data_IF_657061657035
#
_entry.id   IF_657061657035
#
_cell.length_a   1.000
_cell.length_b   1.000
_cell.length_c   1.000
_cell.angle_alpha   90.00
_cell.angle_beta   90.00
_cell.angle_gamma   90.00
#
_symmetry.space_group_name_H-M   'P 1'
#
loop_
_entity.id
_entity.type
_entity.pdbx_description
1 polymer ?
#
# COMPACT_ATOMS: atom_id res chain seq x y z
N UNK A 1 16.69 -10.72 -3.21
CA UNK A 1 17.64 -9.89 -3.48
C UNK A 1 19.46 -10.10 -3.16
N UNK A 2 19.74 -10.57 -4.35
CA UNK A 2 20.94 -10.90 -4.72
C UNK A 2 22.24 -10.26 -4.89
N UNK A 3 22.47 -8.94 -3.85
CA UNK A 3 23.82 -8.35 -3.73
C UNK A 3 25.15 -8.25 -5.05
N UNK A 4 25.48 -9.46 -4.66
CA UNK A 4 26.70 -10.18 -5.52
C UNK A 4 26.02 -10.32 -7.18
N UNK A 5 25.13 -10.89 -7.34
CA UNK A 5 24.69 -11.06 -8.75
C UNK A 5 23.91 -9.40 -9.51
N UNK A 6 23.34 -8.88 -8.58
CA UNK A 6 22.88 -7.13 -8.96
C UNK A 6 23.97 -6.41 -9.42
N UNK A 7 25.20 -6.86 -8.48
CA UNK A 7 26.53 -5.63 -8.73
C UNK A 7 27.46 -6.43 -10.18
N UNK A 8 27.08 -8.20 -10.11
CA UNK A 8 28.13 -8.57 -11.38
C UNK A 8 27.13 -8.39 -12.58
N UNK A 9 26.04 -8.10 -12.56
CA UNK A 9 24.96 -7.61 -14.17
C UNK A 9 26.12 -6.34 -14.30
N UNK A 10 26.25 -5.21 -13.69
CA UNK A 10 26.43 -4.13 -13.67
C UNK A 10 28.04 -3.99 -14.24
N UNK A 11 28.70 -4.43 -13.50
CA UNK A 11 30.07 -4.65 -13.32
C UNK A 11 31.13 -5.96 -12.73
N UNK A 12 31.22 -6.74 -14.10
CA UNK A 12 32.31 -8.04 -14.02
C UNK A 12 33.67 -8.11 -13.89
N UNK A 13 34.08 -7.09 -13.34
CA UNK A 13 35.71 -6.82 -13.06
C UNK A 13 36.40 -7.69 -14.02
N UNK A 14 36.09 -7.06 -15.75
CA UNK A 14 37.23 -7.75 -16.44
C UNK A 14 37.58 -6.66 -16.90
N UNK A 15 38.66 -6.87 -17.61
CA UNK A 15 39.52 -6.10 -18.67
C UNK A 15 38.13 -5.22 -19.74
N UNK A 16 37.19 -5.96 -19.91
CA UNK A 16 36.05 -5.25 -20.42
C UNK A 16 34.95 -5.37 -19.78
N UNK A 17 33.88 -4.43 -18.93
CA UNK A 17 32.88 -4.34 -18.64
C UNK A 17 31.63 -4.21 -19.45
N UNK A 18 30.13 -5.07 -19.41
CA UNK A 18 29.43 -4.66 -20.11
C UNK A 18 27.78 -4.15 -18.74
N UNK A 19 27.27 -3.29 -18.66
CA UNK A 19 26.47 -3.07 -18.33
C UNK A 19 25.27 -3.23 -18.27
N UNK A 20 24.92 -4.14 -18.08
CA UNK A 20 23.52 -4.47 -18.66
C UNK A 20 22.25 -4.05 -17.74
N UNK A 21 22.41 -3.41 -16.86
CA UNK A 21 21.42 -2.85 -15.96
C UNK A 21 21.31 -1.37 -17.34
N UNK A 22 22.19 -0.59 -17.78
CA UNK A 22 22.24 0.61 -18.93
C UNK A 22 21.90 0.03 -20.27
N UNK A 23 21.69 -1.07 -20.47
CA UNK A 23 21.80 -1.48 -21.59
C UNK A 23 19.98 -2.37 -22.00
N UNK A 24 19.55 -2.35 -20.67
CA UNK A 24 18.02 -2.60 -20.57
C UNK A 24 17.25 -1.44 -20.31
N UNK A 25 18.17 -0.41 -19.84
CA UNK A 25 16.72 0.76 -19.36
C UNK A 25 17.42 1.41 -20.90
N UNK A 26 18.33 1.24 -21.96
CA UNK A 26 18.43 1.67 -23.38
C UNK A 26 17.78 1.10 -24.17
N UNK A 27 17.05 0.01 -23.80
CA UNK A 27 16.48 -0.98 -24.56
C UNK A 27 14.91 -0.41 -24.29
N UNK A 28 14.38 -0.14 -23.05
CA UNK A 28 13.45 0.31 -22.92
C UNK A 28 12.99 1.84 -23.54
N UNK A 29 14.31 2.62 -23.30
CA UNK A 29 14.27 4.33 -24.27
C UNK A 29 13.78 3.94 -25.68
N UNK A 30 14.54 2.74 -26.11
CA UNK A 30 13.93 2.77 -27.75
C UNK A 30 12.90 1.99 -27.93
N UNK A 31 12.32 1.15 -27.07
CA UNK A 31 11.08 0.27 -27.93
C UNK A 31 9.55 1.19 -27.55
N UNK A 32 9.89 1.98 -26.46
CA UNK A 32 8.65 3.44 -26.20
C UNK A 32 8.99 4.94 -27.30
N UNK A 33 10.01 4.67 -28.15
CA UNK A 33 9.92 5.92 -29.29
C UNK A 33 11.13 7.21 -28.95
N UNK A 34 12.04 7.25 -27.76
CA UNK A 34 12.12 8.29 -27.41
C UNK A 34 13.00 9.10 -28.50
N UNK A 35 13.54 8.49 -28.88
CA UNK A 35 14.48 9.25 -30.14
C UNK A 35 13.88 9.57 -31.14
N UNK A 36 12.82 9.85 -31.47
CA UNK A 36 11.39 10.49 -32.16
C UNK A 36 11.12 12.53 -31.60
N UNK A 37 11.06 12.36 -30.45
CA UNK A 37 10.95 13.62 -30.28
C UNK A 37 10.10 14.30 -29.38
N UNK A 38 9.04 13.32 -28.75
CA UNK A 38 8.10 13.57 -27.65
C UNK A 38 7.94 12.34 -27.13
N UNK A 39 7.93 13.08 -25.79
CA UNK A 39 7.07 11.83 -24.64
C UNK A 39 5.81 11.43 -24.43
N UNK A 40 5.37 12.64 -25.54
CA UNK A 40 3.24 12.55 -25.86
C UNK A 40 3.10 11.08 -26.54
N UNK A 41 4.03 10.82 -27.54
CA UNK A 41 3.99 10.20 -28.12
C UNK A 41 3.51 8.18 -27.54
N UNK A 42 4.02 8.45 -26.79
CA UNK A 42 3.94 6.63 -25.78
C UNK A 42 2.80 5.80 -26.70
N UNK A 43 1.64 6.32 -26.70
CA UNK A 43 0.27 5.29 -27.23
C UNK A 43 0.59 5.59 -28.89
N UNK A 44 1.47 5.83 -29.55
CA UNK A 44 1.97 5.29 -31.04
C UNK A 44 2.48 4.22 -30.89
N UNK A 45 3.62 3.64 -29.95
CA UNK A 45 4.57 3.45 -29.77
C UNK A 45 4.34 1.54 -28.72
N UNK A 46 3.49 1.95 -27.87
CA UNK A 46 2.74 1.07 -26.86
C UNK A 46 1.54 0.35 -27.55
N UNK A 47 1.61 -0.95 -27.54
CA UNK A 47 0.60 -1.53 -28.11
C UNK A 47 0.46 -2.92 -27.59
N UNK A 48 -1.13 -3.43 -27.40
CA UNK A 48 -1.22 -4.76 -27.47
C UNK A 48 -0.20 -5.95 -27.38
N UNK A 49 0.70 -5.79 -28.61
CA UNK A 49 1.62 -6.70 -29.17
C UNK A 49 3.19 -6.61 -28.60
N UNK A 50 3.31 -5.37 -27.53
CA UNK A 50 4.84 -5.23 -27.02
C UNK A 50 4.43 -4.85 -25.48
N UNK A 51 3.06 -4.32 -24.88
CA UNK A 51 2.95 -4.37 -23.60
C UNK A 51 4.04 -5.15 -22.89
N UNK A 52 3.54 -6.54 -23.07
CA UNK A 52 4.07 -7.58 -22.18
C UNK A 52 5.74 -7.43 -21.95
N UNK A 53 6.47 -6.96 -23.12
CA UNK A 53 7.73 -7.09 -23.17
C UNK A 53 8.39 -5.78 -22.08
N UNK A 54 7.44 -4.71 -22.41
CA UNK A 54 7.79 -3.50 -21.51
C UNK A 54 7.66 -3.69 -20.06
N UNK A 55 6.77 -4.15 -19.64
CA UNK A 55 6.24 -5.14 -17.86
C UNK A 55 7.69 -5.53 -17.87
N UNK A 56 7.60 -6.74 -18.74
CA UNK A 56 8.74 -7.50 -18.30
C UNK A 56 10.37 -6.90 -17.80
N UNK A 57 10.71 -5.46 -18.88
CA UNK A 57 11.37 -4.56 -18.89
C UNK A 57 11.74 -3.86 -17.39
N UNK A 58 10.59 -3.61 -17.23
CA UNK A 58 10.13 -2.84 -15.80
C UNK A 58 10.17 -3.27 -14.54
N UNK A 59 9.39 -4.79 -15.00
CA UNK A 59 10.47 -5.88 -13.45
C UNK A 59 12.01 -5.95 -13.95
N UNK A 60 11.99 -5.91 -14.32
CA UNK A 60 13.33 -6.51 -14.76
C UNK A 60 14.70 -5.42 -13.98
N UNK A 61 14.41 -4.33 -14.38
CA UNK A 61 14.79 -3.13 -13.84
C UNK A 61 14.47 -2.60 -12.39
N UNK A 62 13.56 -3.20 -11.99
CA UNK A 62 12.96 -2.71 -10.09
C UNK A 62 13.73 -4.50 -9.77
N UNK A 63 14.02 -5.09 -10.44
CA UNK A 63 14.86 -6.61 -9.58
C UNK A 63 16.31 -6.27 -9.65
N UNK A 64 17.00 -5.47 -10.63
CA UNK A 64 18.12 -4.68 -10.53
C UNK A 64 18.20 -4.29 -9.13
N UNK A 65 17.64 -3.36 -8.65
CA UNK A 65 17.82 -2.12 -7.96
C UNK A 65 17.03 -2.49 -6.31
N UNK A 66 16.13 -3.17 -6.94
CA UNK A 66 15.38 -3.80 -5.50
C UNK A 66 16.19 -4.26 -4.33
N UNK A 67 16.11 -4.35 -3.01
CA UNK A 67 17.16 -4.01 -1.91
C UNK A 67 18.34 -2.96 -2.06
N UNK A 68 18.92 -2.60 -0.69
CA UNK A 68 19.86 -1.76 -1.04
C UNK A 68 20.72 -1.73 -2.30
N UNK A 69 20.71 -1.61 -2.81
CA UNK A 69 21.84 -1.53 -4.46
C UNK A 69 21.72 -0.14 -4.96
N UNK A 70 22.17 0.79 -4.05
CA UNK A 70 22.65 1.89 -4.38
C UNK A 70 23.23 2.10 -5.75
N UNK A 71 23.83 1.16 -6.06
CA UNK A 71 24.77 1.39 -7.56
C UNK A 71 24.24 1.01 -8.67
N UNK A 72 23.43 -0.01 -8.31
CA UNK A 72 21.88 0.33 -9.81
C UNK A 72 21.12 0.99 -9.91
N UNK A 73 20.89 1.27 -8.62
CA UNK A 73 19.53 2.76 -8.27
C UNK A 73 20.11 4.15 -9.39
N UNK A 74 21.78 4.93 -8.71
CA UNK A 74 22.32 5.75 -9.07
C UNK A 74 22.89 5.12 -10.56
N UNK A 75 22.93 4.24 -10.94
CA UNK A 75 22.83 3.76 -12.90
C UNK A 75 21.82 4.05 -13.57
N UNK A 76 20.82 3.90 -13.00
CA UNK A 76 19.27 4.03 -13.66
C UNK A 76 19.15 6.08 -13.22
N UNK A 77 19.31 6.16 -12.45
CA UNK A 77 18.85 7.31 -12.22
C UNK A 77 19.57 8.60 -12.91
N UNK A 78 20.83 8.41 -12.80
CA UNK A 78 21.55 8.97 -13.80
C UNK A 78 22.21 8.72 -15.29
N UNK A 79 21.71 7.88 -15.41
CA UNK A 79 22.28 7.25 -17.38
C UNK A 79 21.72 8.76 -18.32
N UNK A 80 22.94 8.55 -19.08
CA UNK A 80 22.51 9.46 -20.29
C UNK A 80 21.36 9.63 -21.21
N UNK A 81 20.68 8.16 -21.23
CA UNK A 81 19.83 7.83 -21.94
C UNK A 81 18.74 8.63 -21.10
N UNK A 82 17.30 9.10 -22.22
CA UNK A 82 15.95 9.15 -21.57
C UNK A 82 15.15 8.45 -20.71
N UNK A 83 15.61 7.28 -20.46
CA UNK A 83 14.73 6.14 -20.13
C UNK A 83 14.21 6.18 -18.78
N UNK A 84 14.85 7.22 -18.01
CA UNK A 84 14.01 7.59 -16.48
C UNK A 84 12.85 8.62 -16.97
N UNK A 85 12.88 9.04 -18.01
CA UNK A 85 11.71 10.42 -18.64
C UNK A 85 10.71 9.29 -19.08
N UNK A 86 11.44 8.15 -19.80
CA UNK A 86 10.31 6.87 -20.01
C UNK A 86 9.26 7.12 -19.02
N UNK A 87 9.93 6.33 -17.94
CA UNK A 87 9.74 5.79 -16.62
C UNK A 87 8.39 6.90 -16.00
N UNK A 88 9.17 8.12 -16.13
CA UNK A 88 7.80 9.18 -15.85
C UNK A 88 6.58 9.54 -16.62
N UNK A 89 7.06 8.98 -17.76
CA UNK A 89 6.08 9.75 -18.64
C UNK A 89 5.06 8.26 -18.78
N UNK A 90 5.36 7.62 -18.60
CA UNK A 90 4.41 5.93 -18.51
C UNK A 90 3.29 6.12 -17.62
N UNK A 91 3.82 6.92 -16.70
CA UNK A 91 3.21 6.90 -15.23
C UNK A 91 1.44 8.55 -15.26
N UNK A 92 2.39 9.24 -15.75
CA UNK A 92 2.00 10.89 -15.80
C UNK A 92 1.16 10.68 -17.45
N UNK A 93 1.58 10.29 -18.17
CA UNK A 93 0.83 9.94 -19.67
C UNK A 93 -0.68 9.06 -20.00
N UNK A 94 -1.24 9.66 -21.00
CA UNK A 94 -2.74 8.19 -21.46
C UNK A 94 -2.36 7.86 -22.22
N UNK A 95 -1.58 6.92 -22.40
CA UNK A 95 -1.69 5.71 -23.53
C UNK A 95 -2.46 5.69 -24.22
N UNK A 96 -2.53 6.32 -25.37
CA UNK A 96 -4.02 6.39 -26.08
C UNK A 96 -3.42 5.57 -27.51
N UNK A 97 -4.13 4.75 -28.26
CA UNK A 97 -5.49 4.25 -28.08
C UNK A 97 -5.74 3.09 -26.78
N UNK A 98 -4.30 2.32 -26.57
CA UNK A 98 -4.50 1.50 -25.72
C UNK A 98 -5.34 1.57 -24.46
N UNK A 99 -4.84 2.60 -23.89
CA UNK A 99 -6.43 2.80 -22.63
C UNK A 99 -7.35 3.05 -22.70
N UNK A 100 -8.11 3.37 -24.07
CA UNK A 100 -9.43 2.85 -24.04
C UNK A 100 -10.26 1.87 -24.75
N UNK A 101 -9.36 0.78 -24.95
CA UNK A 101 -9.24 -0.68 -25.48
C UNK A 101 -9.36 -1.72 -24.27
N UNK A 102 -8.19 -1.39 -23.48
CA UNK A 102 -6.94 -2.89 -22.70
C UNK A 102 -6.70 -1.55 -21.61
N UNK A 103 -7.44 -0.83 -20.38
CA UNK A 103 -7.32 -0.20 -19.72
C UNK A 103 -6.15 -0.85 -18.55
N UNK A 104 -7.02 -2.32 -18.17
CA UNK A 104 -6.16 -3.34 -17.64
C UNK A 104 -4.41 -3.47 -17.73
N UNK A 105 -4.21 -3.34 -19.25
CA UNK A 105 -2.64 -3.27 -19.15
C UNK A 105 -1.74 -2.01 -19.44
N UNK A 106 -2.76 -0.63 -19.57
CA UNK A 106 -1.72 0.50 -19.34
C UNK A 106 -2.28 0.29 -17.29
N UNK A 107 -2.90 0.11 -16.52
CA UNK A 107 -2.77 -0.06 -15.19
C UNK A 107 -1.52 -0.83 -14.68
N UNK A 108 -1.54 -2.10 -15.54
CA UNK A 108 0.06 -2.73 -15.24
C UNK A 108 1.14 -1.93 -15.23
N UNK A 109 1.22 -1.22 -16.47
CA UNK A 109 2.27 -0.42 -17.17
C UNK A 109 2.79 0.52 -15.90
N UNK A 110 1.52 1.14 -15.35
CA UNK A 110 1.89 2.32 -14.12
C UNK A 110 2.23 1.65 -13.16
N UNK A 111 1.44 0.60 -12.46
CA UNK A 111 2.10 -0.35 -11.64
C UNK A 111 3.67 -0.90 -11.73
N UNK A 112 4.30 -0.89 -12.20
CA UNK A 112 5.31 -1.74 -12.66
C UNK A 112 6.28 -0.38 -12.79
N UNK A 113 6.31 0.66 -13.88
CA UNK A 113 6.47 1.96 -13.62
C UNK A 113 6.80 2.38 -12.49
N UNK A 114 5.82 2.64 -11.40
CA UNK A 114 5.41 3.33 -10.06
C UNK A 114 6.29 2.42 -8.98
N UNK A 115 6.17 1.16 -9.54
CA UNK A 115 7.56 0.04 -8.48
C UNK A 115 8.88 0.64 -8.91
N UNK A 116 8.82 0.63 -9.84
CA UNK A 116 10.21 0.72 -10.35
C UNK A 116 10.75 2.18 -9.64
N UNK A 117 10.52 3.48 -9.74
CA UNK A 117 10.72 4.75 -9.42
C UNK A 117 10.49 4.38 -7.79
N UNK A 118 9.95 3.86 -6.89
CA UNK A 118 10.03 3.29 -5.45
C UNK A 118 11.65 3.14 -5.22
N UNK A 119 11.44 1.51 -5.83
CA UNK A 119 13.24 0.91 -5.82
C UNK A 119 14.21 2.01 -6.32
N UNK A 120 14.38 2.66 -7.26
CA UNK A 120 15.45 4.03 -7.22
C UNK A 120 15.22 4.82 -6.35
N UNK A 121 14.30 4.87 -5.18
CA UNK A 121 14.18 5.84 -4.36
C UNK A 121 14.15 5.16 -2.90
N UNK A 122 14.53 3.57 -2.90
CA UNK A 122 15.35 3.21 -1.45
C UNK A 122 16.37 3.52 -0.70
N UNK A 123 16.92 4.35 -1.67
CA UNK A 123 18.13 4.60 -0.95
C UNK A 123 18.18 5.87 -0.12
N UNK A 124 19.01 5.78 1.03
CA UNK A 124 19.19 6.81 2.43
C UNK A 124 20.03 8.27 2.39
N UNK A 125 21.13 7.82 1.82
CA UNK A 125 22.11 8.79 1.61
C UNK A 125 22.35 9.53 0.57
N UNK A 126 21.68 9.30 -0.60
CA UNK A 126 22.49 9.78 -2.05
C UNK A 126 20.58 9.82 -2.48
N UNK A 127 19.55 9.48 -2.16
CA UNK A 127 17.77 10.13 -2.50
C UNK A 127 17.75 10.79 -2.89
N UNK A 128 18.40 12.10 -2.51
CA UNK A 128 18.32 13.42 -2.93
C UNK A 128 18.52 13.90 -3.98
N UNK A 129 19.85 13.15 -4.70
CA UNK A 129 20.37 13.26 -6.06
C UNK A 129 18.95 12.49 -7.07
N UNK A 130 19.00 11.03 -7.13
CA UNK A 130 17.74 10.68 -7.34
C UNK A 130 16.39 11.39 -7.75
N UNK A 131 16.09 11.95 -6.08
CA UNK A 131 14.65 12.50 -6.31
C UNK A 131 14.82 13.88 -6.82
N UNK A 132 15.69 14.65 -6.93
CA UNK A 132 15.99 15.84 -7.53
C UNK A 132 15.92 15.46 -9.37
N UNK A 133 16.55 14.01 -10.02
CA UNK A 133 16.46 13.82 -11.08
C UNK A 133 15.35 13.18 -11.50
N UNK A 134 14.44 12.61 -10.64
CA UNK A 134 12.86 12.26 -10.95
C UNK A 134 12.07 13.19 -11.16
N UNK A 135 12.19 14.21 -10.03
CA UNK A 135 11.52 15.82 -9.58
C UNK A 135 11.89 16.48 -11.05
N UNK A 136 13.04 16.39 -11.86
CA UNK A 136 13.26 17.42 -12.79
C UNK A 136 12.46 17.49 -13.75
N UNK A 137 11.62 16.36 -14.41
CA UNK A 137 10.62 15.86 -15.32
C UNK A 137 9.27 15.16 -15.07
N UNK A 138 9.32 15.99 -14.11
CA UNK A 138 7.79 14.81 -13.06
C UNK A 138 7.34 16.57 -12.38
N UNK A 139 5.65 16.89 -13.34
CA UNK A 139 4.85 17.89 -12.83
C UNK A 139 4.09 17.19 -11.18
N UNK A 140 4.65 18.21 -10.34
CA UNK A 140 4.47 17.40 -9.07
C UNK A 140 1.78 17.36 -8.77
N UNK A 141 1.93 18.34 -9.34
CA UNK A 141 0.57 18.51 -9.53
C UNK A 141 -0.39 17.43 -10.46
N UNK A 142 0.66 17.31 -11.50
CA UNK A 142 -0.09 16.03 -12.55
C UNK A 142 -0.34 14.81 -12.08
N UNK A 143 1.50 14.76 -11.25
CA UNK A 143 1.34 13.29 -10.22
C UNK A 143 0.31 13.19 -9.50
N UNK A 144 -0.06 14.22 -8.56
CA UNK A 144 -1.06 14.09 -7.72
C UNK A 144 -2.39 14.01 -8.36
N UNK A 145 -2.63 14.39 -9.24
CA UNK A 145 -4.31 14.19 -10.35
C UNK A 145 -4.03 13.22 -10.83
N UNK A 146 -2.99 12.14 -11.06
CA UNK A 146 -3.18 10.71 -11.55
C UNK A 146 -3.57 9.99 -10.65
N UNK A 147 -2.63 10.05 -9.14
CA UNK A 147 -3.42 9.35 -8.29
C UNK A 147 -4.30 9.42 -7.78
N UNK A 148 -5.14 10.70 -7.77
CA UNK A 148 -6.55 10.96 -7.30
C UNK A 148 -7.43 10.55 -8.38
N UNK A 149 -6.95 10.02 -9.99
CA UNK A 149 -8.04 9.98 -10.75
C UNK A 149 -7.76 8.58 -10.97
N UNK A 150 -7.06 7.64 -10.74
CA UNK A 150 -7.25 6.21 -10.50
C UNK A 150 -7.92 5.69 -9.35
N UNK A 151 -8.21 6.80 -8.21
CA UNK A 151 -9.21 6.40 -7.45
C UNK A 151 -10.43 6.23 -7.42
N UNK A 152 -10.48 7.63 -8.33
CA UNK A 152 -12.16 7.44 -9.18
C UNK A 152 -12.14 6.69 -9.69
N UNK A 153 -11.45 6.24 -10.81
CA UNK A 153 -11.52 4.92 -11.73
C UNK A 153 -12.15 3.91 -10.96
N UNK A 154 -11.50 3.40 -10.09
CA UNK A 154 -12.30 1.93 -9.22
C UNK A 154 -13.45 2.34 -8.77
N UNK A 155 -13.71 3.46 -8.14
CA UNK A 155 -15.12 3.97 -7.38
C UNK A 155 -16.35 3.79 -8.70
N UNK A 156 -15.73 4.08 -9.77
CA UNK A 156 -16.73 4.45 -11.18
C UNK A 156 -16.94 2.53 -11.77
N UNK A 157 -15.81 1.85 -11.65
CA UNK A 157 -15.95 0.72 -11.85
C UNK A 157 -16.58 -0.05 -10.82
N UNK A 158 -16.68 0.08 -9.59
CA UNK A 158 -17.46 -0.86 -8.44
C UNK A 158 -19.07 -0.05 -9.01
N UNK A 159 -19.70 1.08 -8.99
CA UNK A 159 -21.03 1.59 -9.07
C UNK A 159 -21.54 1.07 -9.91
N UNK A 160 -20.71 0.93 -10.94
CA UNK A 160 -21.45 -0.13 -12.02
C UNK A 160 -21.64 -1.91 -11.90
N UNK A 161 -21.04 -2.14 -11.68
CA UNK A 161 -21.27 -3.74 -11.09
C UNK A 161 -22.26 -3.76 -9.89
N UNK A 162 -23.79 -3.89 -10.39
CA UNK A 162 -25.08 -4.24 -9.75
C UNK A 162 -25.15 -5.79 -9.52
N UNK A 163 -23.96 -6.72 -9.81
CA UNK A 163 -23.97 -7.79 -9.90
C UNK A 163 -22.98 -8.65 -8.59
N UNK A 164 -23.59 -9.20 -7.46
CA UNK A 164 -22.73 -9.72 -6.26
C UNK A 164 -21.83 -10.69 -6.76
N UNK A 165 -21.53 -11.24 -7.54
CA UNK A 165 -20.49 -12.28 -8.46
C UNK A 165 -19.03 -11.41 -8.36
N UNK A 166 -18.55 -11.46 -6.90
CA UNK A 166 -17.13 -11.07 -6.49
C UNK A 166 -16.23 -12.54 -7.09
N UNK A 167 -16.55 -12.31 -8.38
CA UNK A 167 -14.96 -13.17 -9.06
C UNK A 167 -13.75 -11.63 -8.49
N UNK A 168 -12.35 -12.66 -8.17
CA UNK A 168 -11.22 -11.58 -8.19
C UNK A 168 -11.49 -11.56 -9.35
N UNK A 169 -11.40 -9.83 -9.81
CA UNK A 169 -10.69 -9.57 -11.30
C UNK A 169 -9.35 -9.79 -11.18
N UNK A 170 -8.95 -10.67 -12.06
CA UNK A 170 -7.76 -11.12 -12.37
C UNK A 170 -6.54 -9.85 -13.00
N UNK A 171 -6.26 -8.92 -12.17
CA UNK A 171 -5.49 -7.54 -12.76
C UNK A 171 -5.70 -6.19 -11.43
N UNK A 172 -4.56 -5.85 -11.96
CA UNK A 172 -4.38 -4.71 -11.08
C UNK A 172 -5.30 -3.76 -10.66
N UNK A 173 -5.45 -3.68 -9.26
CA UNK A 173 -6.78 -2.75 -9.49
C UNK A 173 -6.40 -0.96 -9.56
N UNK A 174 -6.81 -0.01 -10.27
CA UNK A 174 -6.62 1.53 -10.40
C UNK A 174 -6.77 1.69 -9.29
N UNK A 175 -7.20 1.58 -7.88
CA UNK A 175 -6.79 1.81 -6.14
C UNK A 175 -5.39 1.73 -5.85
N UNK A 176 -4.91 0.60 -6.38
CA UNK A 176 -3.52 0.03 -5.62
C UNK A 176 -2.80 0.98 -6.63
N UNK A 177 -2.40 0.84 -8.15
CA UNK A 177 -1.75 1.99 -8.57
C UNK A 177 -1.72 3.37 -8.46
N UNK A 178 -2.94 3.96 -8.24
CA UNK A 178 -3.09 4.88 -7.45
C UNK A 178 -2.17 5.05 -6.02
N UNK A 179 -2.54 3.82 -5.62
CA UNK A 179 -1.45 3.94 -3.92
C UNK A 179 -0.17 4.10 -3.85
N UNK A 180 0.30 3.46 -4.95
CA UNK A 180 1.63 3.29 -5.31
C UNK A 180 2.24 4.44 -6.02
N UNK A 181 1.66 5.17 -6.46
CA UNK A 181 1.86 6.73 -7.08
C UNK A 181 1.79 7.67 -5.69
N UNK A 182 0.56 7.49 -5.13
CA UNK A 182 0.40 8.24 -3.73
C UNK A 182 1.77 8.63 -2.84
N UNK A 183 2.22 6.67 -3.14
CA UNK A 183 3.81 6.31 -1.86
C UNK A 183 4.99 7.27 -2.30
N UNK A 184 4.78 7.34 -3.67
CA UNK A 184 5.58 8.19 -4.62
C UNK A 184 5.96 9.28 -3.95
N UNK A 185 4.74 10.16 -4.22
CA UNK A 185 5.04 11.35 -3.99
C UNK A 185 5.07 11.70 -2.96
N UNK A 186 4.22 11.24 -1.80
CA UNK A 186 5.17 11.18 -0.40
C UNK A 186 6.12 11.43 -0.07
N UNK A 187 7.45 10.18 -0.12
CA UNK A 187 8.30 9.85 -0.63
C UNK A 187 9.53 11.21 -0.94
N UNK A 188 8.66 11.78 -2.44
CA UNK A 188 9.52 13.11 -3.34
C UNK A 188 9.07 13.94 -2.78
N UNK A 189 7.86 14.28 -1.61
CA UNK A 189 7.59 16.07 -0.81
C UNK A 189 8.63 15.81 0.34
N UNK A 190 9.32 14.55 0.44
CA UNK A 190 10.54 14.78 1.55
C UNK A 190 11.31 15.96 1.13
N UNK A 191 11.82 15.96 -0.44
CA UNK A 191 12.43 16.71 -1.15
C UNK A 191 12.15 18.15 -2.14
N UNK A 192 10.77 17.77 -2.16
CA UNK A 192 9.86 18.99 -2.89
C UNK A 192 8.89 19.99 -2.13
N UNK A 193 8.93 20.88 -1.72
CA UNK A 193 8.07 22.08 -0.98
C UNK A 193 6.22 22.14 -1.57
N UNK A 194 6.72 22.29 -3.34
CA UNK A 194 5.60 22.19 -3.89
C UNK A 194 4.47 21.05 -3.72
N UNK A 195 4.98 20.10 -4.10
CA UNK A 195 4.68 18.70 -3.55
C UNK A 195 4.32 17.96 -2.02
N UNK A 196 4.79 18.90 -1.44
CA UNK A 196 4.52 18.68 0.36
C UNK A 196 3.59 19.26 0.59
N UNK A 197 3.09 20.46 -0.06
CA UNK A 197 2.18 21.36 0.05
C UNK A 197 0.82 20.80 -0.38
N UNK A 198 0.51 19.92 -2.02
CA UNK A 198 -0.08 19.14 -2.57
C UNK A 198 -0.22 18.29 -1.67
N UNK A 199 0.41 17.72 -1.18
CA UNK A 199 -0.23 15.70 -0.07
C UNK A 199 -0.47 16.07 0.80
N UNK A 200 -0.08 17.44 1.44
CA UNK A 200 -0.05 17.52 2.78
C UNK A 200 -1.46 18.61 3.60
N UNK A 201 -1.41 19.74 2.52
CA UNK A 201 -2.66 20.42 2.45
C UNK A 201 -3.80 19.51 2.03
N UNK A 202 -4.72 19.86 3.28
CA UNK A 202 -6.65 19.69 3.49
C UNK A 202 -7.26 19.89 2.06
N UNK A 203 -7.03 18.72 0.95
CA UNK A 203 -7.53 18.69 -0.41
C UNK A 203 -8.86 19.31 -0.17
N UNK A 204 -9.12 20.69 -1.35
CA UNK A 204 -9.53 21.19 -1.36
C UNK A 204 -10.48 20.38 -3.11
N UNK A 205 -11.92 20.45 -2.95
CA UNK A 205 -12.35 20.17 -4.34
C UNK A 205 -12.44 18.20 -4.52
N UNK A 206 -12.43 18.07 -5.98
CA UNK A 206 -12.06 16.25 -6.05
C UNK A 206 -11.22 15.56 -5.26
N UNK A 207 -10.08 16.28 -5.43
CA UNK A 207 -8.95 15.66 -4.99
C UNK A 207 -8.97 15.31 -3.03
N UNK A 208 -9.92 15.70 -2.67
CA UNK A 208 -10.56 15.90 -1.13
C UNK A 208 -10.22 13.99 -0.74
N UNK A 209 -11.35 13.85 -1.13
CA UNK A 209 -11.71 12.36 -0.51
C UNK A 209 -10.64 11.22 -1.15
N UNK A 210 -9.88 11.20 -2.19
CA UNK A 210 -9.11 10.41 -2.47
C UNK A 210 -7.17 10.59 -1.49
N UNK A 211 -7.05 11.99 -1.74
CA UNK A 211 -5.71 11.65 -0.64
C UNK A 211 -6.24 11.91 0.78
N UNK A 212 -7.27 12.29 1.14
CA UNK A 212 -7.50 11.92 2.87
C UNK A 212 -7.86 10.01 2.67
N UNK A 213 -8.13 9.46 1.63
CA UNK A 213 -8.13 7.90 1.84
C UNK A 213 -6.83 7.62 1.75
N UNK A 214 -5.69 8.17 0.77
CA UNK A 214 -3.89 7.29 0.83
C UNK A 214 -3.58 7.85 2.20
N UNK A 215 -4.14 8.88 2.31
CA UNK A 215 -3.51 9.08 3.93
C UNK A 215 -3.92 8.23 5.13
N UNK A 216 -4.90 8.14 5.66
CA UNK A 216 -5.26 7.41 6.48
C UNK A 216 -5.26 5.79 6.12
N UNK A 217 -4.40 5.28 4.87
CA UNK A 217 -4.24 3.69 4.45
C UNK A 217 -2.48 3.58 4.27
N UNK A 218 -1.87 4.83 4.80
CA UNK A 218 -0.53 4.40 4.52
C UNK A 218 0.15 4.79 5.80
N UNK A 219 1.01 4.28 5.78
CA UNK A 219 1.81 3.60 7.38
C UNK A 219 3.17 3.83 7.16
N UNK A 220 4.19 4.39 7.63
CA UNK A 220 5.17 4.70 7.81
C UNK A 220 5.95 3.95 9.10
N UNK A 221 7.07 3.43 8.61
CA UNK A 221 7.76 2.18 9.98
C UNK A 221 9.55 3.25 9.79
N UNK A 222 10.21 2.77 11.05
CA UNK A 222 11.32 3.07 11.21
C UNK A 222 12.17 1.81 11.12
N UNK A 223 13.26 0.95 10.39
CA UNK A 223 13.71 -0.28 10.98
C UNK A 223 15.29 -0.23 10.78
N UNK A 224 15.87 -0.69 11.67
CA UNK A 224 17.57 -1.07 11.41
C UNK A 224 17.74 -1.80 11.04
N UNK A 225 18.58 -1.31 9.86
CA UNK A 225 19.40 -2.73 9.06
C UNK A 225 21.04 -3.42 9.79
N UNK A 226 21.34 -4.48 8.95
CA UNK A 226 22.29 -5.29 9.59
C UNK A 226 23.37 -4.26 9.67
N UNK A 227 23.70 -3.18 8.85
CA UNK A 227 24.87 -2.16 9.28
C UNK A 227 24.46 -1.04 10.19
N UNK A 228 23.50 -1.22 11.19
CA UNK A 228 22.75 -0.42 12.18
C UNK A 228 22.66 0.70 11.80
N UNK A 229 22.21 0.70 9.85
CA UNK A 229 21.19 2.22 9.09
C UNK A 229 19.81 1.87 9.95
N UNK A 230 19.62 3.76 10.09
CA UNK A 230 17.86 3.60 9.72
C UNK A 230 17.13 4.05 8.95
N UNK A 231 16.32 3.24 8.31
CA UNK A 231 15.12 3.00 7.32
C UNK A 231 13.99 3.90 7.27
N UNK A 232 13.61 4.25 6.67
CA UNK A 232 12.45 4.66 6.82
C UNK A 232 11.16 3.88 5.67
N UNK A 233 10.66 2.80 5.70
CA UNK A 233 9.52 2.43 5.27
C UNK A 233 8.25 2.97 4.96
N UNK A 234 7.59 3.28 3.45
CA UNK A 234 6.48 3.86 3.45
C UNK A 234 5.67 2.82 2.69
N UNK A 235 4.79 2.23 3.53
CA UNK A 235 3.59 0.95 2.69
C UNK A 235 1.99 1.29 2.88
N UNK A 236 1.07 0.54 1.99
CA UNK A 236 -0.05 0.48 2.67
C UNK A 236 -0.85 -0.22 3.49
N UNK A 237 -1.63 0.11 4.35
CA UNK A 237 -2.18 -0.85 5.10
C UNK A 237 -2.93 -1.46 4.84
N UNK A 238 -2.76 -2.86 5.41
CA UNK A 238 -3.72 -4.05 4.43
C UNK A 238 -5.04 -3.62 5.45
N UNK A 239 -5.98 -3.95 4.25
CA UNK A 239 -7.04 -3.86 4.58
C UNK A 239 -7.58 -4.48 6.41
N UNK A 240 -7.25 -5.58 5.98
CA UNK A 240 -7.61 -6.89 7.41
C UNK A 240 -7.07 -5.55 8.69
N UNK A 241 -6.31 -4.75 8.76
CA UNK A 241 -6.17 -3.95 9.83
C UNK A 241 -7.26 -3.14 10.06
N UNK A 242 -8.14 -2.73 9.63
CA UNK A 242 -9.33 -2.53 9.44
C UNK A 242 -10.12 -2.91 11.31
N UNK A 243 -10.05 -4.11 10.61
CA UNK A 243 -11.20 -4.76 11.59
C UNK A 243 -10.43 -4.99 13.27
N UNK A 244 -9.68 -4.43 13.63
CA UNK A 244 -8.99 -4.46 14.61
C UNK A 244 -9.99 -3.87 15.84
N UNK A 245 -10.08 -4.27 16.63
CA UNK A 245 -11.05 -3.99 17.60
C UNK A 245 -9.76 -2.22 18.47
N UNK A 246 -10.80 -1.55 19.17
CA UNK A 246 -10.14 -0.63 19.30
C UNK A 246 -9.99 -0.97 21.60
N UNK A 247 -10.80 -1.75 21.94
CA UNK A 247 -10.55 -2.58 23.32
C UNK A 247 -9.28 -3.44 22.96
N UNK A 248 -8.99 -4.08 21.77
CA UNK A 248 -7.86 -5.03 21.64
C UNK A 248 -6.72 -4.20 21.51
N UNK A 249 -6.95 -2.85 21.28
CA UNK A 249 -5.43 -2.28 20.95
C UNK A 249 -5.51 -1.59 22.30
N UNK A 250 -5.90 -0.99 23.07
CA UNK A 250 -6.11 -0.60 24.79
C UNK A 250 -5.82 -1.65 25.19
N UNK A 251 -5.98 -3.06 25.34
CA UNK A 251 -5.74 -3.72 25.85
C UNK A 251 -4.08 -4.22 25.90
N UNK A 252 -3.82 -4.70 24.76
CA UNK A 252 -2.10 -4.33 24.39
C UNK A 252 -1.38 -3.63 24.97
N UNK A 253 -1.93 -2.31 25.13
CA UNK A 253 -1.06 -0.67 25.11
C UNK A 253 -1.11 -0.95 26.61
N UNK A 254 -1.65 -1.43 28.06
CA UNK A 254 -1.88 -1.51 28.83
C UNK A 254 -1.21 -2.39 29.60
N UNK A 255 -1.41 -3.88 29.01
CA UNK A 255 -0.98 -5.28 29.49
C UNK A 255 0.27 -5.63 28.86
N UNK A 256 0.85 -5.03 28.09
CA UNK A 256 1.92 -5.25 27.66
C UNK A 256 3.18 -5.30 28.43
N UNK A 257 3.75 -6.57 28.66
CA UNK A 257 5.03 -6.76 29.91
C UNK A 257 5.99 -5.95 29.34
N UNK A 258 7.12 -5.86 29.89
CA UNK A 258 8.79 -5.00 29.95
C UNK A 258 9.24 -6.16 30.04
N UNK A 259 10.49 -6.53 28.71
CA UNK A 259 11.45 -7.61 29.58
C UNK A 259 12.69 -7.01 29.99
N UNK A 260 13.53 -7.91 30.75
CA UNK A 260 14.76 -7.39 31.77
C UNK A 260 15.53 -6.40 31.15
N UNK A 261 15.48 -5.62 29.62
CA UNK A 261 16.27 -4.33 29.18
C UNK A 261 14.61 -3.63 29.39
N UNK A 262 13.84 -3.52 29.62
CA UNK A 262 12.78 -2.87 30.02
C UNK A 262 11.87 -2.49 28.30
N UNK A 263 11.93 -3.39 27.45
CA UNK A 263 11.30 -3.57 26.07
C UNK A 263 9.87 -3.92 26.44
N UNK A 264 8.85 -3.69 25.51
CA UNK A 264 7.88 -3.82 25.37
C UNK A 264 7.87 -4.75 24.36
N UNK A 265 8.66 -4.71 23.52
CA UNK A 265 8.52 -5.24 22.01
C UNK A 265 8.41 -6.46 21.79
N UNK A 266 9.18 -7.73 22.74
CA UNK A 266 9.08 -9.12 22.70
C UNK A 266 7.64 -9.50 22.86
N UNK A 267 7.39 -9.20 23.88
CA UNK A 267 5.86 -9.82 24.64
C UNK A 267 4.86 -8.97 23.25
N UNK A 268 4.87 -8.04 22.69
CA UNK A 268 3.98 -7.07 21.85
C UNK A 268 4.32 -7.88 20.44
N UNK A 269 5.46 -8.50 20.02
CA UNK A 269 5.55 -9.62 18.71
C UNK A 269 4.98 -10.79 19.11
N UNK A 270 4.91 -11.18 20.66
CA UNK A 270 4.26 -12.55 21.20
C UNK A 270 2.59 -12.80 20.61
N UNK A 271 2.38 -11.64 20.96
CA UNK A 271 0.45 -11.23 20.63
C UNK A 271 0.49 -10.99 19.30
N UNK A 272 1.22 -11.10 18.39
CA UNK A 272 0.49 -10.67 17.05
C UNK A 272 -0.20 -11.04 16.17
N UNK A 273 -0.25 -12.99 16.50
CA UNK A 273 -0.61 -14.13 15.45
C UNK A 273 -2.08 -13.83 16.30
N UNK A 274 -2.09 -13.68 18.03
CA UNK A 274 -4.00 -13.82 18.24
C UNK A 274 -4.19 -12.36 18.01
N UNK A 275 -3.88 -11.21 17.60
CA UNK A 275 -4.40 -10.40 17.31
C UNK A 275 -4.89 -10.30 15.44
N UNK A 276 -3.54 -11.23 14.76
CA UNK A 276 -4.27 -10.93 13.48
C UNK A 276 -5.44 -12.32 13.31
N UNK A 277 -5.77 -13.90 14.06
CA UNK A 277 -6.77 -14.43 13.98
C UNK A 277 -7.85 -13.56 14.48
N UNK A 278 -7.67 -12.84 15.34
CA UNK A 278 -8.85 -11.77 15.76
C UNK A 278 -9.45 -10.89 14.76
N UNK A 279 -8.37 -10.24 13.82
CA UNK A 279 -8.92 -9.38 13.25
C UNK A 279 -9.38 -10.15 11.59
N UNK A 280 -9.36 -11.55 11.15
CA UNK A 280 -10.06 -12.35 10.57
C UNK A 280 -11.04 -12.80 11.09
N UNK A 281 -11.30 -12.99 12.45
CA UNK A 281 -12.49 -13.21 12.94
C UNK A 281 -13.69 -12.28 12.78
N UNK A 282 -12.87 -10.89 12.98
CA UNK A 282 -14.03 -9.23 13.06
C UNK A 282 -14.79 -9.22 11.60
N UNK A 283 -13.26 -10.00 10.94
CA UNK A 283 -14.05 -9.88 9.25
C UNK A 283 -14.97 -10.55 8.40
N UNK A 284 -15.07 -12.00 9.24
CA UNK A 284 -16.02 -12.69 8.99
C UNK A 284 -17.20 -12.34 9.49
N UNK A 285 -17.28 -11.93 10.85
CA UNK A 285 -18.37 -11.69 11.62
C UNK A 285 -19.56 -10.69 11.06
N UNK A 286 -18.60 -9.39 10.47
CA UNK A 286 -18.87 -8.69 9.69
C UNK A 286 -19.68 -8.78 8.48
N UNK A 287 -19.39 -10.31 8.07
CA UNK A 287 -19.74 -10.76 6.98
C UNK A 287 -21.30 -11.43 7.25
N UNK A 288 -21.79 -11.46 8.53
CA UNK A 288 -22.82 -12.13 9.12
C UNK A 288 -23.70 -10.91 10.00
N UNK A 289 -24.76 -9.99 9.19
CA UNK A 289 -25.14 -9.32 10.07
C UNK A 289 -25.60 -9.57 11.67
N UNK A 290 -26.36 -10.39 11.38
CA UNK A 290 -27.36 -11.18 12.96
C UNK A 290 -26.21 -11.20 14.06
N UNK A 291 -25.15 -11.90 13.75
CA UNK A 291 -24.41 -12.24 15.02
C UNK A 291 -23.73 -11.34 14.95
N UNK A 292 -23.45 -10.12 14.39
CA UNK A 292 -22.63 -8.82 14.51
C UNK A 292 -23.31 -8.00 15.53
N UNK A 293 -24.72 -7.93 15.03
CA UNK A 293 -25.31 -7.02 16.20
C UNK A 293 -25.64 -7.87 17.59
N UNK A 294 -25.22 -9.00 17.71
CA UNK A 294 -25.74 -9.66 19.09
C UNK A 294 -24.28 -9.53 19.84
N UNK A 295 -23.20 -9.36 18.92
CA UNK A 295 -22.15 -9.55 19.70
C UNK A 295 -21.87 -7.39 19.71
N UNK A 296 -22.41 -6.71 19.52
CA UNK A 296 -21.93 -5.04 19.35
C UNK A 296 -22.94 -4.77 20.71
N UNK A 297 -23.67 -5.75 21.73
CA UNK A 297 -24.27 -5.48 22.49
C UNK A 297 -23.99 -6.29 23.44
N UNK A 298 -22.30 -6.46 23.42
CA UNK A 298 -22.43 -7.73 24.44
C UNK A 298 -21.75 -7.12 26.39
N UNK A 299 -21.62 -5.84 26.31
CA UNK A 299 -21.69 -5.25 27.60
C UNK A 299 -23.26 -4.71 28.14
N UNK A 300 -24.16 -4.50 27.00
CA UNK A 300 -25.35 -4.28 27.22
C UNK A 300 -25.97 -6.21 27.87
N UNK A 301 -25.75 -6.69 27.27
CA UNK A 301 -26.04 -8.23 27.70
C UNK A 301 -25.84 -8.67 29.04
N UNK A 302 -24.48 -8.24 29.17
CA UNK A 302 -23.74 -8.53 30.65
C UNK A 302 -24.36 -7.66 31.56
N UNK A 303 -24.31 -6.30 31.38
CA UNK A 303 -25.24 -5.61 32.60
C UNK A 303 -26.66 -5.90 32.71
N UNK A 304 -27.67 -6.67 31.62
CA UNK A 304 -29.04 -6.66 32.05
C UNK A 304 -28.89 -8.22 32.59
N UNK A 305 -27.96 -9.36 32.48
CA UNK A 305 -27.56 -10.21 33.14
C UNK A 305 -27.38 -10.24 34.49
N UNK A 306 -25.94 -9.49 34.44
CA UNK A 306 -26.17 -9.04 35.81
C UNK A 306 -27.51 -8.74 37.11
N UNK A 307 -27.96 -8.21 36.44
CA UNK A 307 -29.13 -7.09 37.00
C UNK A 307 -30.27 -8.30 37.42
N UNK A 308 -30.44 -9.44 36.68
CA UNK A 308 -31.34 -10.52 36.48
C UNK A 308 -31.03 -11.01 38.34
N UNK A 309 -29.12 -11.82 37.72
CA UNK A 309 -28.74 -12.74 38.86
C UNK A 309 -28.78 -12.13 40.08
N UNK A 310 -28.82 -10.57 40.52
CA UNK A 310 -28.83 -9.70 41.70
C UNK A 310 -30.16 -10.11 42.53
N UNK A 311 -31.45 -9.48 41.11
CA UNK A 311 -32.41 -9.62 41.20
C UNK A 311 -33.09 -10.88 41.93
N UNK A 312 -32.97 -12.11 41.09
CA UNK A 312 -33.05 -13.14 41.76
C UNK A 312 -32.43 -13.37 43.09
N UNK A 313 -31.22 -13.59 43.09
CA UNK A 313 -30.74 -13.49 44.46
C UNK A 313 -31.56 -12.97 45.61
N UNK A 314 -32.03 -11.71 45.65
CA UNK A 314 -33.07 -10.60 46.32
C UNK A 314 -33.94 -11.34 46.36
N UNK A 315 -34.83 -11.53 45.50
CA UNK A 315 -36.08 -12.97 45.35
C UNK A 315 -35.62 -13.24 45.93
N UNK A 316 -34.78 -14.72 46.30
CA UNK A 316 -34.39 -15.89 46.80
C UNK A 316 -34.12 -15.40 48.04
N UNK A 317 -33.51 -14.20 48.80
CA UNK A 317 -32.99 -14.02 50.06
C UNK A 317 -34.02 -13.20 50.89
N UNK A 318 -35.00 -13.06 50.45
CA UNK A 318 -36.69 -12.65 50.67
C UNK A 318 -37.74 -14.07 51.12
N UNK A 319 -37.86 -14.30 49.93
CA UNK A 319 -39.17 -15.88 50.22
C UNK A 319 -38.75 -16.76 50.12
N UNK A 320 -37.06 -17.35 50.80
CA UNK A 320 -36.66 -18.78 50.96
C UNK A 320 -36.96 -18.72 52.74
N UNK A 321 -37.32 -19.82 52.93
CA UNK A 321 -38.19 -20.78 52.23
C UNK A 321 -38.99 -20.93 51.78
N UNK A 322 -39.36 -21.25 50.79
CA UNK A 322 -40.31 -21.80 49.73
C UNK A 322 -41.26 -21.87 50.48
N UNK A 323 -42.83 -21.77 51.46
CA UNK A 323 -43.63 -22.82 51.82
C UNK A 323 -45.00 -23.32 50.61
N UNK A 324 -44.75 -24.28 50.33
CA UNK A 324 -45.56 -25.06 48.99
C UNK A 324 -46.47 -24.94 50.05
N UNK A 325 -47.60 -23.99 49.88
CA UNK A 325 -49.26 -24.25 49.83
C UNK A 325 -49.97 -24.75 48.57
N UNK A 326 -49.93 -25.94 48.84
CA UNK A 326 -50.82 -26.75 47.80
C UNK A 326 -52.04 -26.53 48.32
N UNK A 327 -53.37 -26.10 47.29
CA UNK A 327 -54.11 -25.91 47.20
C UNK A 327 -54.88 -27.68 47.89
N UNK A 328 -55.17 -27.49 49.11
CA UNK A 328 -56.41 -27.99 49.44
C UNK A 328 -57.80 -28.19 48.57
N UNK A 329 -57.45 -29.25 47.45
CA UNK A 329 -58.82 -29.64 46.33
C UNK A 329 -59.45 -30.46 47.70
N UNK A 330 -60.80 -29.46 48.05
CA UNK A 330 -62.30 -29.81 48.92
C UNK A 330 -62.76 -29.72 47.85
#
# INVERSE_FOLDING_TARGET
HNPDLQNLLRNQNNKSNFNLVSETLMFLDCICGSTTGGLGLLGLYINEGNVALINQTLETLTEYCQGPCHENQNCIATHESNGLDIITALILNDINPLGSTRMELVLELKNNASKLLLAIMESRNDSESNAERILYNMNPKQLVDVACSAFHQENAMDADSDSDDEAPVQGVSPKEVGHNIYILCHQLATHNKELASLVRSPATGGNAAPLQYYRTHTAQIEIVRTDRSMEQIVFPIPEICEYLPADSKHRVLQSAERDDQGSKVADFFGRLDNLFHEMKWQKKLRGQPLLFWVSSYMSLWSNILFNFAVLINVIVAFFYPFQDEHPKLG
#
